data_IF_083227015893
#
_entry.id   IF_083227015893
#
_cell.length_a   1.000
_cell.length_b   1.000
_cell.length_c   1.000
_cell.angle_alpha   90.00
_cell.angle_beta   90.00
_cell.angle_gamma   90.00
#
_symmetry.space_group_name_H-M   'P 1'
#
loop_
_entity.id
_entity.type
_entity.pdbx_description
1 polymer ?
#
# COMPACT_ATOMS: atom_id res chain seq x y z
N UNK A 1 4.49 2.00 -21.03
CA UNK A 1 4.48 0.78 -19.36
C UNK A 1 6.09 1.40 -19.21
N UNK A 2 6.30 1.61 -17.70
CA UNK A 2 7.39 1.99 -17.48
C UNK A 2 7.97 0.69 -16.94
N UNK A 3 8.95 0.06 -17.39
CA UNK A 3 9.94 -1.00 -16.89
C UNK A 3 10.00 -0.81 -15.14
N UNK A 4 9.46 -1.45 -14.42
CA UNK A 4 9.13 -1.17 -12.81
C UNK A 4 11.19 -1.70 -12.21
N UNK A 5 11.69 -2.60 -12.90
CA UNK A 5 12.84 -3.09 -12.80
C UNK A 5 13.63 -2.12 -12.61
N UNK A 6 14.09 -1.64 -13.75
CA UNK A 6 15.17 -0.42 -13.80
C UNK A 6 15.01 0.67 -12.83
N UNK A 7 13.66 1.04 -12.31
CA UNK A 7 13.23 2.14 -11.56
C UNK A 7 14.21 1.48 -10.62
N UNK A 8 13.97 0.59 -10.14
CA UNK A 8 14.48 -0.10 -9.14
C UNK A 8 15.75 -0.22 -8.71
N UNK A 9 16.21 -0.71 -9.92
CA UNK A 9 17.83 -0.99 -10.35
C UNK A 9 18.49 0.03 -10.07
N UNK A 10 18.09 1.40 -10.65
CA UNK A 10 18.26 2.61 -10.60
C UNK A 10 18.50 3.13 -9.25
N UNK A 11 17.52 2.83 -8.56
CA UNK A 11 17.52 3.27 -6.73
C UNK A 11 18.75 2.80 -6.13
N UNK A 12 19.13 1.46 -6.24
CA UNK A 12 19.54 0.50 -5.85
C UNK A 12 21.29 1.34 -6.11
N UNK A 13 21.24 1.25 -7.39
CA UNK A 13 22.53 1.84 -8.18
C UNK A 13 22.97 3.50 -7.59
N UNK A 14 22.32 4.23 -6.94
CA UNK A 14 22.36 5.72 -5.97
C UNK A 14 22.55 5.71 -4.75
N UNK A 15 22.90 4.07 -3.97
CA UNK A 15 23.50 3.92 -2.92
C UNK A 15 22.12 3.26 -1.58
N UNK A 16 21.09 3.62 -2.37
CA UNK A 16 19.95 3.04 -1.48
C UNK A 16 19.73 1.73 -1.47
N UNK A 17 20.23 0.54 -0.76
CA UNK A 17 20.18 -0.43 -0.42
C UNK A 17 18.73 -1.26 -0.03
N UNK A 18 17.79 -2.37 -0.69
CA UNK A 18 16.43 -2.73 0.38
C UNK A 18 16.86 -3.33 1.75
N UNK A 19 16.06 -3.31 2.12
CA UNK A 19 15.94 -3.59 3.85
C UNK A 19 15.36 -4.99 3.24
N UNK A 20 16.21 -5.91 3.71
CA UNK A 20 16.06 -7.30 3.72
C UNK A 20 15.09 -7.96 4.14
N UNK A 21 14.10 -7.54 5.05
CA UNK A 21 12.36 -8.33 5.59
C UNK A 21 11.36 -7.47 4.46
N UNK A 22 12.01 -6.78 3.73
CA UNK A 22 10.91 -5.27 3.33
C UNK A 22 11.00 -4.98 1.57
N UNK A 23 11.54 -6.08 1.05
CA UNK A 23 11.20 -5.98 -0.57
C UNK A 23 10.40 -6.00 -1.00
N UNK A 24 9.55 -6.87 -2.70
CA UNK A 24 8.68 -6.78 -3.15
C UNK A 24 7.64 -7.46 -2.16
N UNK A 25 6.58 -6.62 -2.13
CA UNK A 25 5.08 -6.65 -1.17
C UNK A 25 4.10 -6.04 -1.44
N UNK A 26 2.74 -6.80 -1.66
CA UNK A 26 1.56 -5.91 -2.06
C UNK A 26 1.45 -4.99 -0.91
N UNK A 27 0.47 -3.96 -1.60
CA UNK A 27 0.07 -3.23 -0.23
C UNK A 27 -1.73 -3.51 -0.57
N UNK A 28 -2.08 -2.50 0.31
CA UNK A 28 -4.12 -3.29 -0.25
C UNK A 28 -4.69 -2.03 0.68
N UNK A 29 -6.04 -1.52 0.11
CA UNK A 29 -6.49 -0.54 0.51
C UNK A 29 -8.03 -0.99 0.52
N UNK A 30 -9.06 -0.26 1.54
CA UNK A 30 -10.57 -0.55 1.37
C UNK A 30 -10.89 0.71 0.23
N UNK A 31 -11.36 -0.33 -0.83
CA UNK A 31 -12.55 0.74 -1.75
C UNK A 31 -13.81 0.87 -0.94
N UNK A 32 -13.93 1.85 0.23
CA UNK A 32 -15.38 2.46 0.16
C UNK A 32 -16.03 2.84 -0.76
N UNK A 33 -17.62 2.98 -0.37
CA UNK A 33 -18.50 3.49 -1.79
C UNK A 33 -18.25 5.21 -1.53
N UNK A 34 -18.16 5.83 -3.15
CA UNK A 34 -18.32 7.15 -2.63
C UNK A 34 -19.91 7.57 -2.67
N UNK A 35 -20.20 8.31 -2.53
CA UNK A 35 -21.62 9.17 -2.24
C UNK A 35 -22.50 9.12 -3.38
N UNK A 36 -23.50 9.32 -3.55
CA UNK A 36 -24.26 9.61 -5.13
C UNK A 36 -24.08 11.28 -5.42
N UNK A 37 -24.35 11.59 -4.68
CA UNK A 37 -23.90 13.39 -4.63
C UNK A 37 -22.28 13.09 -4.96
N UNK A 38 -21.76 13.20 -4.47
CA UNK A 38 -20.55 13.22 -4.60
C UNK A 38 -19.87 12.49 -6.26
N UNK A 39 -20.49 11.65 -6.65
CA UNK A 39 -19.74 10.98 -8.06
C UNK A 39 -20.59 11.78 -9.22
N UNK A 40 -21.94 12.61 -8.55
CA UNK A 40 -22.56 13.40 -9.42
C UNK A 40 -22.27 14.60 -9.90
N UNK A 41 -21.79 15.33 -8.44
CA UNK A 41 -20.73 16.54 -8.43
C UNK A 41 -19.61 16.75 -9.14
N UNK A 42 -18.47 15.40 -9.07
CA UNK A 42 -16.94 15.54 -9.69
C UNK A 42 -17.31 15.58 -10.98
N UNK A 43 -15.82 16.01 -11.18
CA UNK A 43 -15.32 16.24 -12.74
C UNK A 43 -15.40 15.26 -13.76
N UNK A 44 -15.70 14.68 -14.94
CA UNK A 44 -15.84 13.75 -15.58
C UNK A 44 -14.69 12.96 -15.26
N UNK A 45 -13.50 13.93 -15.76
CA UNK A 45 -12.04 13.29 -15.48
C UNK A 45 -11.68 12.62 -14.08
N UNK A 46 -12.06 12.75 -13.32
CA UNK A 46 -11.25 12.49 -11.82
C UNK A 46 -12.36 11.02 -11.31
N UNK A 47 -11.52 10.28 -11.04
CA UNK A 47 -11.81 8.73 -9.82
C UNK A 47 -12.71 8.20 -10.85
N UNK A 48 -12.16 7.97 -12.33
CA UNK A 48 -12.90 7.34 -13.16
C UNK A 48 -13.15 5.65 -12.71
N UNK A 49 -12.65 5.16 -11.46
CA UNK A 49 -12.85 3.71 -10.74
C UNK A 49 -13.74 4.13 -9.71
N UNK A 50 -13.98 5.26 -9.17
CA UNK A 50 -14.83 5.58 -8.08
C UNK A 50 -16.43 4.52 -8.07
N UNK A 51 -16.89 3.88 -7.18
CA UNK A 51 -18.20 3.48 -7.06
C UNK A 51 -19.14 3.54 -5.89
N UNK A 52 -20.62 3.58 -6.32
CA UNK A 52 -20.78 3.40 -5.37
C UNK A 52 -21.54 2.76 -4.14
N UNK A 53 -20.72 1.27 -5.06
CA UNK A 53 -20.83 0.33 -4.35
C UNK A 53 -19.86 -0.52 -3.46
N UNK A 54 -20.48 -0.45 -1.78
CA UNK A 54 -19.27 -0.75 -1.21
C UNK A 54 -18.37 -2.38 -1.82
N UNK A 55 -17.51 -2.54 -1.52
CA UNK A 55 -16.54 -3.69 -1.43
C UNK A 55 -16.62 -3.89 -0.49
N UNK A 56 -16.77 -4.54 0.43
CA UNK A 56 -16.76 -5.73 1.14
C UNK A 56 -15.46 -6.03 2.03
N UNK A 57 -14.66 -6.50 0.60
CA UNK A 57 -13.04 -6.76 0.71
C UNK A 57 -11.78 -5.67 0.21
N UNK A 58 -10.76 -5.89 0.84
CA UNK A 58 -9.61 -5.13 0.56
C UNK A 58 -9.23 -5.31 -1.19
N UNK A 59 -9.10 -4.45 -1.62
CA UNK A 59 -8.47 -4.50 -2.69
C UNK A 59 -6.81 -4.10 -3.44
N UNK A 60 -6.52 -5.15 -4.10
CA UNK A 60 -5.42 -4.64 -4.48
C UNK A 60 -5.11 -3.34 -4.89
N UNK A 61 -3.94 -2.35 -4.49
CA UNK A 61 -3.34 -1.27 -4.07
C UNK A 61 -1.83 -0.55 -5.36
N UNK A 62 -1.00 -1.99 -4.93
CA UNK A 62 -0.66 -1.93 -5.73
C UNK A 62 1.27 -2.99 -4.78
N UNK A 63 2.45 -2.68 -5.56
CA UNK A 63 3.59 -3.16 -4.40
C UNK A 63 4.26 -2.29 -4.00
N UNK A 64 5.16 -2.18 -2.71
CA UNK A 64 5.69 -1.43 -1.85
C UNK A 64 7.26 -1.86 -2.07
N UNK A 65 8.13 -1.63 -1.53
CA UNK A 65 9.80 -1.93 -1.35
C UNK A 65 10.26 -0.65 -0.68
N UNK A 66 11.13 -1.27 0.45
CA UNK A 66 11.32 0.16 0.89
C UNK A 66 12.95 -0.17 1.24
N UNK A 67 13.43 1.30 0.95
CA UNK A 67 14.86 0.75 1.11
C UNK A 67 15.20 1.70 2.10
N UNK A 68 16.54 1.42 2.77
CA UNK A 68 17.73 2.28 3.72
C UNK A 68 17.35 4.04 4.23
N UNK A 69 17.67 4.57 4.28
CA UNK A 69 16.84 6.12 4.93
C UNK A 69 15.86 6.44 4.36
N UNK A 70 14.88 5.75 4.93
CA UNK A 70 13.14 5.86 4.58
C UNK A 70 13.18 6.13 3.47
N UNK A 71 13.49 5.72 2.45
CA UNK A 71 13.03 5.82 1.25
C UNK A 71 12.07 4.36 0.74
N UNK A 72 10.55 5.07 -0.08
CA UNK A 72 9.95 3.55 -0.21
C UNK A 72 9.70 4.01 -2.04
N UNK A 73 9.58 2.89 -2.25
CA UNK A 73 9.25 2.67 -4.23
C UNK A 73 8.17 2.16 -3.83
N UNK A 74 6.97 2.85 -4.66
CA UNK A 74 5.20 1.90 -4.64
C UNK A 74 5.08 2.01 -5.98
N UNK A 75 4.11 1.06 -6.49
CA UNK A 75 3.37 1.22 -7.15
C UNK A 75 1.87 0.99 -7.25
N UNK A 76 1.25 2.34 -8.08
CA UNK A 76 -0.50 2.07 -7.69
C UNK A 76 -1.13 1.10 -8.66
N UNK A 77 -1.41 0.13 -8.60
CA UNK A 77 -2.21 -0.65 -9.49
C UNK A 77 -3.69 0.56 -10.52
N UNK A 78 -2.92 0.09 -11.67
CA UNK A 78 -4.26 0.70 -12.27
C UNK A 78 -4.31 2.22 -12.49
N UNK A 79 -3.52 3.21 -11.99
CA UNK A 79 -2.88 4.43 -12.45
C UNK A 79 -2.28 4.67 -13.50
N UNK A 80 -2.98 5.81 -14.00
CA UNK A 80 -1.72 5.90 -15.21
C UNK A 80 -0.54 7.68 -14.68
N UNK A 81 -0.15 8.61 -15.11
CA UNK A 81 1.05 9.38 -14.62
C UNK A 81 0.13 10.39 -13.64
N UNK A 82 -1.15 10.42 -13.57
CA UNK A 82 -2.00 11.23 -12.28
C UNK A 82 -2.65 10.46 -11.40
N UNK A 83 -1.76 9.69 -10.65
CA UNK A 83 -2.31 8.70 -9.82
C UNK A 83 -3.76 9.03 -9.20
N UNK A 84 -3.31 10.52 -8.20
CA UNK A 84 -4.34 10.97 -7.72
C UNK A 84 -5.61 11.17 -8.65
N UNK A 85 -5.99 11.67 -9.55
CA UNK A 85 -6.82 11.73 -10.33
C UNK A 85 -7.45 10.31 -11.14
N UNK A 86 -6.61 9.26 -11.53
CA UNK A 86 -7.07 8.27 -11.58
C UNK A 86 -7.67 7.35 -10.81
N UNK A 87 -6.89 6.79 -9.31
CA UNK A 87 -6.82 6.26 -8.33
C UNK A 87 -7.19 7.46 -7.01
N UNK A 88 -8.17 7.65 -6.95
CA UNK A 88 -7.76 9.12 -6.06
C UNK A 88 -8.14 8.58 -4.04
N UNK A 89 -8.69 7.43 -4.03
CA UNK A 89 -8.45 6.42 -2.97
C UNK A 89 -7.44 5.72 -2.66
N UNK A 90 -6.94 5.19 -3.69
CA UNK A 90 -5.00 4.81 -3.16
C UNK A 90 -4.44 5.79 -3.43
N UNK A 91 -4.31 6.91 -3.25
CA UNK A 91 -3.67 7.97 -4.03
C UNK A 91 -3.89 8.98 -2.47
N UNK A 92 -5.13 9.11 -1.61
CA UNK A 92 -5.47 9.62 -0.65
C UNK A 92 -5.15 8.44 0.41
N UNK A 93 -4.89 7.37 0.24
CA UNK A 93 -4.49 6.38 1.53
C UNK A 93 -3.01 6.08 1.76
N UNK A 94 -2.23 6.21 0.28
CA UNK A 94 -1.25 6.17 0.37
C UNK A 94 -0.38 7.69 1.01
N UNK A 95 -0.77 8.61 0.45
CA UNK A 95 -0.51 10.06 1.11
C UNK A 95 -0.87 10.31 2.70
N UNK A 96 -2.31 9.49 2.78
CA UNK A 96 -2.36 9.43 4.69
C UNK A 96 -0.88 8.36 5.68
N UNK A 97 -0.48 7.96 4.51
CA UNK A 97 0.42 6.59 5.39
C UNK A 97 1.73 7.86 5.54
N UNK A 98 2.09 8.27 4.32
CA UNK A 98 3.07 9.02 4.25
C UNK A 98 3.48 10.26 5.30
N UNK A 99 2.19 10.69 5.79
CA UNK A 99 2.20 12.05 6.65
C UNK A 99 1.81 11.22 7.98
N UNK A 100 1.99 9.55 8.08
CA UNK A 100 1.64 9.50 9.66
C UNK A 100 3.24 9.85 10.04
N UNK A 101 3.48 9.73 11.43
CA UNK A 101 4.32 9.73 12.19
C UNK A 101 4.71 9.10 12.94
N UNK A 102 3.69 7.73 13.34
CA UNK A 102 3.91 6.54 14.03
C UNK A 102 4.43 5.71 12.68
N UNK A 103 5.61 4.83 13.11
CA UNK A 103 6.11 4.23 11.86
C UNK A 103 5.38 2.72 11.43
N UNK A 104 4.75 2.51 12.53
CA UNK A 104 4.06 1.30 12.01
C UNK A 104 2.53 1.21 11.41
N UNK A 105 2.23 2.48 11.79
CA UNK A 105 0.68 2.89 10.57
C UNK A 105 1.38 3.58 10.00
N UNK A 106 2.75 3.90 9.26
CA UNK A 106 3.07 4.80 8.04
C UNK A 106 3.43 3.63 7.48
N UNK A 107 3.59 2.29 7.35
CA UNK A 107 3.49 1.26 6.86
C UNK A 107 2.51 1.11 6.01
N UNK A 108 3.32 0.72 4.56
CA UNK A 108 1.98 0.24 3.56
C UNK A 108 1.49 -1.45 3.47
N UNK A 109 3.13 -2.13 4.03
CA UNK A 109 2.71 -3.76 3.95
C UNK A 109 3.68 -3.88 4.96
N UNK A 110 3.41 -4.87 5.87
CA UNK A 110 4.19 -5.50 6.57
C UNK A 110 5.29 -5.97 6.31
N UNK A 111 6.42 -6.19 7.28
CA UNK A 111 8.07 -6.86 6.67
C UNK A 111 7.55 -8.49 6.77
N UNK A 112 7.96 -9.33 5.57
CA UNK A 112 8.15 -10.70 5.37
C UNK A 112 9.33 -10.54 6.55
N UNK A 113 8.89 -12.52 6.94
CA UNK A 113 9.19 -13.15 8.12
C UNK A 113 10.77 -13.47 6.86
N UNK A 114 11.86 -13.23 8.06
CA UNK A 114 13.22 -13.32 7.71
C UNK A 114 13.52 -14.91 7.42
N UNK A 115 14.79 -15.52 6.77
CA UNK A 115 14.94 -16.70 6.87
C UNK A 115 15.39 -17.62 8.15
N UNK A 116 16.35 -16.71 8.91
CA UNK A 116 16.27 -16.72 10.26
C UNK A 116 15.37 -16.83 10.91
N UNK A 117 14.03 -16.68 11.01
CA UNK A 117 12.79 -17.08 11.85
C UNK A 117 12.24 -18.23 11.28
N UNK A 118 13.13 -18.64 10.30
CA UNK A 118 12.13 -20.14 10.03
C UNK A 118 12.82 -21.45 10.79
N UNK A 119 14.47 -20.73 11.63
CA UNK A 119 14.89 -21.96 12.39
C UNK A 119 14.05 -22.35 13.85
N UNK A 120 12.83 -21.13 14.00
CA UNK A 120 12.40 -21.38 15.38
C UNK A 120 10.86 -21.48 14.62
N UNK A 121 10.07 -22.21 15.00
CA UNK A 121 8.34 -22.52 14.79
C UNK A 121 7.79 -21.92 15.30
N UNK A 122 8.61 -21.35 16.42
CA UNK A 122 7.61 -19.83 17.64
C UNK A 122 7.86 -18.98 17.02
N UNK A 123 8.65 -18.46 16.30
CA UNK A 123 9.35 -17.38 16.11
C UNK A 123 8.22 -17.10 14.73
N UNK A 124 8.23 -17.98 13.85
CA UNK A 124 7.54 -18.23 12.55
C UNK A 124 6.36 -17.73 12.81
N UNK A 125 5.45 -18.71 13.98
CA UNK A 125 4.16 -18.07 14.11
C UNK A 125 3.58 -16.70 14.76
N UNK A 126 4.87 -16.31 15.41
CA UNK A 126 4.18 -15.26 15.53
C UNK A 126 4.66 -14.04 15.01
N UNK A 127 5.42 -14.41 13.74
CA UNK A 127 5.69 -13.45 12.21
C UNK A 127 4.31 -13.41 11.35
N UNK A 128 3.79 -14.65 11.29
CA UNK A 128 2.53 -15.30 10.44
C UNK A 128 1.58 -13.86 11.16
N UNK A 129 1.24 -14.64 12.46
CA UNK A 129 0.06 -13.85 13.14
C UNK A 129 -0.12 -12.20 12.95
N UNK A 130 1.11 -11.45 13.53
CA UNK A 130 1.54 -10.43 13.06
C UNK A 130 0.96 -9.42 11.49
N UNK A 131 1.35 -10.69 10.41
CA UNK A 131 1.06 -10.27 8.92
C UNK A 131 -0.54 -10.45 8.95
N UNK A 132 -0.93 -11.87 9.65
CA UNK A 132 -2.43 -11.65 9.44
C UNK A 132 -3.40 -10.49 10.09
N UNK A 133 -2.96 -10.23 11.61
CA UNK A 133 -3.50 -9.09 12.16
C UNK A 133 -3.21 -7.38 11.65
N UNK A 134 -2.37 -7.35 10.67
CA UNK A 134 -2.30 -5.98 9.42
C UNK A 134 -2.80 -6.32 8.74
N UNK A 135 -3.23 -7.96 7.77
CA UNK A 135 -4.68 -7.35 6.93
C UNK A 135 -5.61 -7.94 7.29
N UNK A 136 -6.14 -8.33 8.27
CA UNK A 136 -7.58 -7.70 9.06
C UNK A 136 -7.84 -6.46 9.07
N UNK A 137 -6.54 -5.74 10.02
CA UNK A 137 -6.47 -4.08 10.15
C UNK A 137 -7.03 -3.31 8.62
N UNK A 138 -6.27 -3.81 7.63
CA UNK A 138 -6.02 -3.31 6.28
C UNK A 138 -7.86 -3.63 5.73
N UNK A 139 -8.20 -4.86 5.87
CA UNK A 139 -9.53 -4.78 5.58
C UNK A 139 -10.56 -4.30 6.44
N UNK A 140 -10.34 -3.99 7.62
CA UNK A 140 -11.58 -3.07 8.53
C UNK A 140 -11.88 -2.04 8.22
N UNK A 141 -13.28 -1.93 8.39
CA UNK A 141 -13.95 -0.56 7.97
C UNK A 141 -14.02 0.33 9.81
N UNK A 142 -13.87 1.49 9.51
CA UNK A 142 -13.54 2.77 8.64
C UNK A 142 -12.25 2.79 9.19
N UNK A 143 -10.94 3.06 8.13
CA UNK A 143 -9.86 3.84 8.02
C UNK A 143 -10.02 4.99 8.29
N UNK A 144 -11.37 5.76 8.16
CA UNK A 144 -11.16 6.90 9.11
C UNK A 144 -11.20 7.01 10.26
N UNK A 145 -10.16 6.77 11.00
CA UNK A 145 -10.12 7.18 12.22
C UNK A 145 -9.46 8.86 12.25
N UNK A 146 -10.20 9.13 13.01
CA UNK A 146 -10.35 11.31 13.05
C UNK A 146 -9.00 11.72 12.99
#
# INVERSE_FOLDING_TARGET
MVPMEGTREAVQAIGFPIIKNQSYRGWYYNETAASIDFLAEKGRQFGTNLVASQLELAQFGGDVVNYEEGLSFITVHGAGHMVGRDRPQQSLHMFKKFIEKDEELSMLSPPLPLMESFDDPKKMLDSLESSVDWYETAQSPPYVQP
#
